data_IF_987250962699
#
_entry.id   IF_987250962699
#
_cell.length_a   1.000
_cell.length_b   1.000
_cell.length_c   1.000
_cell.angle_alpha   90.00
_cell.angle_beta   90.00
_cell.angle_gamma   90.00
#
_symmetry.space_group_name_H-M   'P 1'
#
loop_
_entity.id
_entity.type
_entity.pdbx_description
1 polymer ?
#
# COMPACT_ATOMS: atom_id res chain seq x y z
N UNK A 1 -10.92 3.66 -17.03
CA UNK A 1 -9.61 4.15 -17.41
C UNK A 1 -8.96 4.51 -15.66
N UNK A 2 -7.95 3.27 -15.65
CA UNK A 2 -6.66 3.78 -14.32
C UNK A 2 -5.36 4.43 -14.96
N UNK A 3 -5.82 5.74 -15.83
CA UNK A 3 -4.48 5.93 -16.14
C UNK A 3 -3.84 7.26 -15.21
N UNK A 4 -3.03 6.75 -14.92
CA UNK A 4 -2.30 8.08 -13.56
C UNK A 4 -2.65 7.68 -12.38
N UNK A 5 -3.26 6.17 -11.96
CA UNK A 5 -3.96 5.87 -10.55
C UNK A 5 -2.53 4.89 -9.90
N UNK A 6 -2.17 4.65 -8.67
CA UNK A 6 -0.99 3.57 -8.25
C UNK A 6 -1.52 3.24 -7.47
N UNK A 7 -1.49 2.05 -7.20
CA UNK A 7 -1.76 1.07 -5.59
C UNK A 7 -0.38 0.22 -5.07
N UNK A 8 -0.39 0.31 -4.42
CA UNK A 8 0.65 -0.49 -3.34
C UNK A 8 0.10 -1.96 -2.77
N UNK A 9 0.77 -2.97 -2.91
CA UNK A 9 -0.16 -4.31 -2.55
C UNK A 9 1.36 -4.54 -1.57
N UNK A 10 1.11 -5.24 0.00
CA UNK A 10 1.70 -5.48 1.18
C UNK A 10 1.41 -6.45 1.29
N UNK A 11 2.31 -7.72 1.57
CA UNK A 11 2.19 -9.16 2.31
C UNK A 11 2.17 -8.32 3.92
N UNK A 12 1.16 -9.35 4.68
CA UNK A 12 0.88 -8.92 6.18
C UNK A 12 0.41 -10.30 6.23
N UNK A 13 1.49 -10.78 6.78
CA UNK A 13 1.61 -12.42 7.48
C UNK A 13 1.45 -13.32 6.37
N UNK A 14 -0.09 -13.96 6.23
CA UNK A 14 -0.24 -14.74 4.99
C UNK A 14 -1.31 -14.27 4.29
N UNK A 15 -0.88 -12.84 3.68
CA UNK A 15 -2.09 -12.19 3.12
C UNK A 15 -1.61 -10.80 2.78
N UNK A 16 -1.98 -10.70 1.42
CA UNK A 16 -1.39 -9.27 0.45
C UNK A 16 -2.95 -8.37 1.02
N UNK A 17 -2.12 -6.97 1.95
CA UNK A 17 -3.51 -6.19 1.75
C UNK A 17 -2.96 -5.02 0.36
N UNK A 18 -4.05 -4.71 0.03
CA UNK A 18 -4.24 -3.63 -1.44
C UNK A 18 -5.01 -2.35 -0.66
N UNK A 19 -3.95 -1.31 -1.36
CA UNK A 19 -4.20 0.13 -0.66
C UNK A 19 -5.37 0.80 -2.13
N UNK A 20 -6.30 1.72 -1.49
CA UNK A 20 -6.96 2.90 -1.95
C UNK A 20 -5.90 3.11 -3.48
N UNK A 21 -6.42 3.25 -4.63
CA UNK A 21 -6.00 3.68 -5.80
C UNK A 21 -5.67 5.10 -5.25
N UNK A 22 -4.33 5.94 -5.51
CA UNK A 22 -4.18 6.92 -5.17
C UNK A 22 -3.39 7.35 -6.89
N UNK A 23 -3.55 8.55 -6.43
CA UNK A 23 -2.98 9.40 -7.98
C UNK A 23 -1.36 9.83 -8.26
N UNK A 24 -0.65 9.59 -7.32
CA UNK A 24 1.01 9.91 -6.69
C UNK A 24 1.50 8.67 -5.91
N UNK A 25 2.49 8.29 -6.89
CA UNK A 25 3.30 6.79 -6.64
C UNK A 25 3.69 6.76 -5.04
N UNK A 26 4.09 8.36 -4.71
CA UNK A 26 4.75 8.45 -3.33
C UNK A 26 3.73 7.92 -2.26
N UNK A 27 2.56 8.53 -2.60
CA UNK A 27 1.17 8.26 -1.65
C UNK A 27 0.65 6.82 -1.73
N UNK A 28 1.07 6.31 -2.78
CA UNK A 28 1.07 4.25 -2.69
C UNK A 28 2.53 3.89 -2.01
N UNK A 29 3.37 4.21 -1.76
CA UNK A 29 4.75 3.63 -1.39
C UNK A 29 4.73 4.02 0.14
N UNK A 30 4.30 5.46 0.87
CA UNK A 30 3.97 5.76 2.09
C UNK A 30 2.76 4.95 2.95
N UNK A 31 1.92 4.67 2.01
CA UNK A 31 0.55 3.70 2.50
C UNK A 31 1.44 2.57 2.97
N UNK A 32 2.61 1.84 2.08
CA UNK A 32 3.10 0.62 2.28
C UNK A 32 3.78 0.58 3.05
N UNK A 33 4.76 1.50 3.32
CA UNK A 33 5.47 1.60 4.89
C UNK A 33 4.43 1.99 6.09
N UNK A 34 3.42 2.03 5.93
CA UNK A 34 2.83 2.34 7.05
C UNK A 34 2.29 1.27 7.57
N UNK A 35 1.39 0.42 6.62
CA UNK A 35 0.62 -0.49 6.84
C UNK A 35 1.69 -1.86 7.26
N UNK A 36 3.18 -1.89 6.84
CA UNK A 36 4.35 -2.85 6.94
C UNK A 36 4.47 -2.25 8.56
N UNK A 37 4.73 -1.22 9.19
CA UNK A 37 5.23 -0.82 10.13
C UNK A 37 3.85 -1.05 11.12
N UNK A 38 2.62 -0.90 11.30
CA UNK A 38 1.60 -1.14 12.09
C UNK A 38 1.20 -2.98 12.52
N UNK A 39 2.08 -3.64 10.95
CA UNK A 39 2.37 -4.76 11.28
C UNK A 39 3.16 -5.76 12.16
N UNK A 40 4.20 -5.10 11.57
CA UNK A 40 5.80 -5.21 12.12
C UNK A 40 6.08 -4.94 14.07
N UNK A 41 4.95 -4.21 14.72
CA UNK A 41 4.74 -3.91 15.59
C UNK A 41 3.88 -4.98 16.87
N UNK A 42 3.11 -5.73 16.27
CA UNK A 42 2.36 -6.36 16.28
C UNK A 42 2.85 -7.92 17.06
#
# INVERSE_FOLDING_TARGET
>A
MLRNRYVAFVLVGNAFRQSPPFTLPEAAQRWAMQVRHENEIS
#
